data_IF_639416764948
#
_entry.id   IF_639416764948
#
_cell.length_a   1.000
_cell.length_b   1.000
_cell.length_c   1.000
_cell.angle_alpha   90.00
_cell.angle_beta   90.00
_cell.angle_gamma   90.00
#
_symmetry.space_group_name_H-M   'P 1'
#
loop_
_entity.id
_entity.type
_entity.pdbx_description
1 polymer ?
#
# COMPACT_ATOMS: atom_id res chain seq x y z
N UNK A 1 -6.76 20.67 12.93
CA UNK A 1 -7.01 20.50 11.65
C UNK A 1 -8.08 21.60 10.39
N UNK A 2 -7.07 22.60 10.81
CA UNK A 2 -7.45 23.50 9.74
C UNK A 2 -6.08 23.75 8.74
N UNK A 3 -5.44 23.78 8.64
CA UNK A 3 -4.17 23.68 8.17
C UNK A 3 -3.75 22.74 6.73
N UNK A 4 -4.61 22.32 6.20
CA UNK A 4 -4.35 20.76 5.93
C UNK A 4 -5.25 21.35 4.38
N UNK A 5 -6.11 22.16 4.31
CA UNK A 5 -7.31 22.57 3.48
C UNK A 5 -7.05 23.33 2.33
N UNK A 6 -5.68 23.55 2.55
CA UNK A 6 -5.32 25.05 1.50
C UNK A 6 -3.89 24.64 1.03
N UNK A 7 -3.39 23.67 0.61
CA UNK A 7 -2.09 23.66 -0.34
C UNK A 7 -2.85 23.66 -1.65
N UNK A 8 -1.80 24.24 -2.31
CA UNK A 8 -2.36 23.85 -4.06
C UNK A 8 -1.82 22.47 -4.49
N UNK A 9 -1.65 22.32 -4.23
CA UNK A 9 -1.80 20.75 -4.50
C UNK A 9 -2.93 20.28 -4.20
N UNK A 10 -3.26 20.34 -3.13
CA UNK A 10 -4.93 19.61 -2.94
C UNK A 10 -6.14 20.44 -3.65
N UNK A 11 -5.72 21.77 -4.09
CA UNK A 11 -6.71 22.43 -4.78
C UNK A 11 -6.90 21.83 -6.14
N UNK A 12 -5.81 21.69 -6.85
CA UNK A 12 -5.23 20.77 -8.09
C UNK A 12 -5.86 19.42 -8.17
N UNK A 13 -5.44 18.66 -7.13
CA UNK A 13 -6.07 16.98 -7.16
C UNK A 13 -7.90 17.02 -7.18
N UNK A 14 -8.36 17.60 -6.74
CA UNK A 14 -9.27 18.02 -6.12
C UNK A 14 -9.98 18.71 -7.71
N UNK A 15 -9.51 19.52 -7.88
CA UNK A 15 -9.77 20.36 -9.95
C UNK A 15 -9.90 18.93 -10.85
N UNK A 16 -8.56 18.33 -10.85
CA UNK A 16 -8.55 17.23 -11.72
C UNK A 16 -9.01 16.28 -11.31
N UNK A 17 -8.47 15.64 -10.33
CA UNK A 17 -9.12 14.10 -10.28
C UNK A 17 -10.39 13.89 -9.25
N UNK A 18 -10.70 14.74 -9.00
CA UNK A 18 -12.27 14.38 -7.62
C UNK A 18 -11.53 14.13 -6.72
N UNK A 19 -10.41 14.43 -6.18
CA UNK A 19 -9.46 13.85 -5.17
C UNK A 19 -9.71 15.11 -3.41
N UNK A 20 -10.81 15.10 -2.54
CA UNK A 20 -10.88 16.39 -2.17
C UNK A 20 -10.13 15.88 -0.36
N UNK A 21 -9.78 15.33 -0.02
CA UNK A 21 -9.09 14.94 0.96
C UNK A 21 -8.25 13.63 1.29
N UNK A 22 -7.26 13.97 2.02
CA UNK A 22 -5.98 12.55 2.36
C UNK A 22 -6.29 11.16 2.34
N UNK A 23 -7.52 11.12 2.91
CA UNK A 23 -8.26 9.52 2.50
C UNK A 23 -8.27 8.94 1.30
N UNK A 24 -9.17 9.88 0.03
CA UNK A 24 -9.30 9.58 -1.04
C UNK A 24 -8.06 9.78 -1.73
N UNK A 25 -6.64 10.48 -1.63
CA UNK A 25 -5.85 10.40 -1.93
C UNK A 25 -5.00 9.06 -1.86
N UNK A 26 -5.34 8.53 -0.36
CA UNK A 26 -4.59 7.35 0.08
C UNK A 26 -5.01 6.23 -0.55
N UNK A 27 -6.52 6.20 -0.62
CA UNK A 27 -7.31 5.17 -1.09
C UNK A 27 -7.03 4.78 -2.84
N UNK A 28 -6.82 6.04 -3.73
CA UNK A 28 -5.72 5.90 -5.07
C UNK A 28 -4.59 5.37 -4.74
N UNK A 29 -3.25 5.48 -3.69
CA UNK A 29 -2.39 4.73 -3.44
C UNK A 29 -2.74 3.63 -3.55
N UNK A 30 -3.49 3.31 -2.50
CA UNK A 30 -3.25 1.50 -1.94
C UNK A 30 -3.72 0.73 -3.39
N UNK A 31 -5.04 1.08 -3.93
CA UNK A 31 -5.36 0.72 -5.02
C UNK A 31 -4.58 0.63 -6.39
N UNK A 32 -3.53 1.47 -6.34
CA UNK A 32 -2.53 1.21 -7.77
C UNK A 32 -1.07 0.43 -6.90
N UNK A 33 -1.26 0.45 -5.55
CA UNK A 33 -0.05 -0.56 -5.12
C UNK A 33 -1.06 -1.91 -5.13
N UNK A 34 -2.53 -2.31 -4.79
CA UNK A 34 -2.97 -3.68 -5.31
C UNK A 34 -2.99 -4.03 -6.48
N UNK A 35 -3.48 -3.34 -7.37
CA UNK A 35 -3.50 -3.65 -8.71
C UNK A 35 -1.95 -4.16 -9.33
N UNK A 36 -1.02 -3.10 -8.98
CA UNK A 36 0.62 -3.57 -9.15
C UNK A 36 0.70 -5.20 -8.84
N UNK A 37 0.52 -5.49 -7.57
CA UNK A 37 1.10 -6.18 -6.93
C UNK A 37 0.48 -7.96 -7.48
N UNK A 38 -0.95 -7.49 -7.60
CA UNK A 38 -2.05 -8.76 -8.40
C UNK A 38 -1.29 -9.27 -9.70
N UNK A 39 -1.23 -7.69 -10.76
CA UNK A 39 -1.06 -8.08 -11.94
C UNK A 39 0.19 -7.86 -12.52
N UNK A 40 1.41 -7.76 -11.76
CA UNK A 40 2.77 -7.47 -12.04
C UNK A 40 3.73 -8.27 -10.88
N UNK A 41 3.34 -8.92 -9.97
CA UNK A 41 3.77 -9.72 -9.55
C UNK A 41 4.73 -10.71 -9.99
N UNK A 42 5.34 -10.55 -11.19
CA UNK A 42 6.43 -10.73 -11.76
C UNK A 42 7.43 -10.43 -11.98
N UNK A 43 7.53 -8.92 -12.02
CA UNK A 43 7.77 -7.71 -12.52
C UNK A 43 8.77 -7.28 -11.70
N UNK A 44 9.89 -7.66 -11.11
CA UNK A 44 10.68 -7.30 -10.19
C UNK A 44 11.15 -5.68 -9.60
N UNK A 45 11.09 -5.05 -10.77
CA UNK A 45 11.46 -3.16 -10.27
C UNK A 45 9.92 -2.80 -10.17
N UNK A 46 9.11 -3.27 -10.68
CA UNK A 46 7.27 -2.38 -10.46
C UNK A 46 6.94 -3.18 -8.91
N UNK A 47 7.15 -4.26 -8.85
CA UNK A 47 6.69 -5.23 -7.35
C UNK A 47 8.08 -4.66 -6.12
N UNK A 48 8.87 -4.51 -6.73
CA UNK A 48 9.91 -3.42 -5.36
C UNK A 48 9.53 -2.11 -5.52
N UNK A 49 9.70 -1.32 -6.24
CA UNK A 49 8.91 -0.12 -5.99
C UNK A 49 7.67 0.21 -5.43
N UNK A 50 6.60 -0.78 -5.78
CA UNK A 50 5.47 -0.82 -5.34
C UNK A 50 5.30 -0.82 -3.84
N UNK A 51 6.11 -1.81 -3.58
CA UNK A 51 6.76 -2.40 -1.93
C UNK A 51 7.09 -1.31 -0.67
N UNK A 52 8.23 -0.92 -2.12
CA UNK A 52 8.80 0.80 -1.12
C UNK A 52 7.43 1.62 -0.41
N UNK A 53 6.78 1.75 -1.79
CA UNK A 53 5.76 2.37 -1.61
C UNK A 53 5.02 2.59 -0.42
N UNK A 54 4.57 1.38 -0.52
CA UNK A 54 3.61 0.49 0.94
C UNK A 54 4.79 0.81 1.74
N UNK A 55 5.67 0.29 1.86
CA UNK A 55 6.35 0.52 3.17
C UNK A 55 6.86 1.98 3.76
N UNK A 56 7.17 2.76 2.68
CA UNK A 56 6.98 4.68 3.37
C UNK A 56 5.56 4.80 4.09
N UNK A 57 4.44 4.30 3.10
CA UNK A 57 2.76 4.42 3.80
C UNK A 57 2.69 3.61 4.92
N UNK A 58 3.53 2.78 5.49
CA UNK A 58 3.00 1.91 6.90
C UNK A 58 4.19 2.44 7.85
N UNK A 59 5.27 3.45 7.29
CA UNK A 59 5.50 4.14 8.39
C UNK A 59 5.33 5.97 8.77
N UNK A 60 4.41 6.08 8.14
CA UNK A 60 3.83 7.57 7.45
C UNK A 60 3.32 7.84 9.37
N UNK A 61 3.27 9.43 9.47
CA UNK A 61 2.31 9.63 10.39
C UNK A 61 1.23 8.72 10.94
N UNK A 62 1.27 8.33 12.27
CA UNK A 62 -0.01 7.60 12.89
C UNK A 62 -1.61 7.84 12.44
N UNK A 63 -1.51 9.50 12.39
CA UNK A 63 -2.78 9.65 11.87
C UNK A 63 -3.03 9.17 10.92
N UNK A 64 -2.57 9.49 9.73
CA UNK A 64 -2.36 9.04 7.84
C UNK A 64 -2.89 7.05 8.05
N UNK A 65 -1.56 6.68 8.75
CA UNK A 65 -1.71 5.38 9.04
C UNK A 65 -3.04 4.91 9.17
N UNK A 66 -3.65 4.94 10.68
CA UNK A 66 -4.96 4.77 11.09
C UNK A 66 -6.26 5.18 9.88
N UNK A 67 -6.08 5.79 8.80
CA UNK A 67 -6.70 6.31 8.05
C UNK A 67 -6.63 4.59 7.23
N UNK A 68 -5.39 4.99 6.14
CA UNK A 68 -5.00 3.73 5.93
C UNK A 68 -5.76 2.72 6.27
N UNK A 69 -5.51 2.01 7.73
CA UNK A 69 -6.13 0.79 7.52
C UNK A 69 -7.80 0.28 7.79
N UNK A 70 -8.23 1.73 7.84
CA UNK A 70 -9.89 1.48 7.88
C UNK A 70 -10.05 1.47 6.35
N UNK A 71 -9.42 1.63 5.40
CA UNK A 71 -9.94 1.46 3.61
C UNK A 71 -9.75 -0.22 3.71
N UNK A 72 -10.86 -0.30 3.12
CA UNK A 72 -11.47 -1.61 2.43
C UNK A 72 -10.55 -2.01 1.81
N UNK A 73 -9.90 -1.45 0.85
CA UNK A 73 -8.31 -1.82 0.26
C UNK A 73 -7.41 -2.61 0.75
N UNK A 74 -7.12 -1.99 2.09
CA UNK A 74 -6.21 -2.56 3.24
C UNK A 74 -6.50 -3.49 3.62
N UNK A 75 -7.69 -3.71 4.27
CA UNK A 75 -8.90 -4.74 4.61
C UNK A 75 -8.56 -5.96 3.89
N UNK A 76 -8.55 -5.56 2.48
CA UNK A 76 -8.44 -6.99 1.34
C UNK A 76 -7.23 -7.45 1.42
N UNK A 77 -6.28 -6.43 1.87
CA UNK A 77 -4.93 -7.39 1.41
C UNK A 77 -4.09 -7.52 3.01
N UNK A 78 -4.85 -7.31 3.87
CA UNK A 78 -4.37 -7.83 5.12
C UNK A 78 -5.54 -9.30 5.51
N UNK A 79 -6.41 -9.53 4.69
CA UNK A 79 -7.25 -10.51 4.87
C UNK A 79 -6.50 -11.56 3.66
N UNK A 80 -5.98 -11.49 2.40
CA UNK A 80 -6.05 -11.76 1.28
C UNK A 80 -4.48 -11.69 0.64
N UNK A 81 -3.41 -12.67 1.73
CA UNK A 81 -1.75 -12.19 1.88
C UNK A 81 -1.50 -13.49 1.27
N UNK A 82 -1.81 -14.05 0.33
CA UNK A 82 -1.31 -15.72 -0.22
C UNK A 82 -0.66 -15.02 -1.70
N UNK A 83 0.07 -16.06 -2.07
CA UNK A 83 0.38 -16.63 -3.41
C UNK A 83 -1.01 -16.41 -4.12
N UNK A 84 -2.00 -17.01 -3.82
CA UNK A 84 -3.18 -17.03 -4.64
C UNK A 84 -4.03 -15.42 -5.23
N UNK A 85 -3.81 -14.75 -4.62
CA UNK A 85 -3.79 -13.18 -4.14
C UNK A 85 -2.45 -12.71 -5.06
N UNK A 86 -1.49 -12.62 -4.68
CA UNK A 86 -0.31 -12.01 -4.70
C UNK A 86 1.18 -13.11 -5.26
N UNK A 87 1.17 -13.38 -6.70
CA UNK A 87 1.98 -14.41 -6.81
C UNK A 87 3.67 -14.65 -6.72
N UNK A 88 4.07 -13.26 -6.02
CA UNK A 88 5.25 -12.84 -5.81
C UNK A 88 5.31 -13.61 -3.88
N UNK A 89 4.33 -14.28 -3.82
CA UNK A 89 4.16 -14.65 -2.26
C UNK A 89 4.33 -16.34 -2.49
N UNK A 90 4.29 -16.55 -3.62
CA UNK A 90 4.34 -18.04 -3.34
C UNK A 90 5.76 -18.83 -3.73
N UNK A 91 6.04 -19.94 -2.95
CA UNK A 91 7.18 -20.59 -2.95
C UNK A 91 7.41 -21.59 -3.94
N UNK A 92 8.05 -21.35 -5.66
CA UNK A 92 8.35 -21.81 -6.31
C UNK A 92 10.21 -22.44 -6.23
N UNK A 93 10.41 -23.29 -6.76
CA UNK A 93 11.60 -23.78 -6.60
C UNK A 93 12.68 -23.34 -7.33
N UNK A 94 12.10 -21.98 -7.94
CA UNK A 94 12.69 -21.11 -8.92
C UNK A 94 12.92 -19.74 -8.40
N UNK A 95 12.46 -19.23 -6.74
CA UNK A 95 12.32 -18.48 -5.69
C UNK A 95 13.46 -17.35 -5.99
N UNK A 96 13.62 -16.62 -6.65
CA UNK A 96 14.52 -15.50 -6.66
C UNK A 96 14.88 -14.83 -5.26
N UNK A 97 16.03 -14.72 -4.94
CA UNK A 97 16.63 -13.74 -3.67
C UNK A 97 15.93 -12.74 -4.00
N UNK A 98 15.20 -11.91 -5.36
CA UNK A 98 14.24 -10.72 -4.46
C UNK A 98 13.29 -10.97 -4.74
N UNK A 99 12.27 -12.38 -4.96
CA UNK A 99 11.03 -12.64 -4.31
C UNK A 99 11.06 -12.64 -3.03
N UNK A 100 12.22 -12.99 -2.05
CA UNK A 100 12.60 -13.22 -0.92
C UNK A 100 12.38 -11.65 -0.29
N UNK A 101 13.32 -10.98 -1.00
CA UNK A 101 12.98 -9.34 -0.55
C UNK A 101 11.82 -8.86 -0.38
N UNK A 102 11.42 -8.80 -1.62
CA UNK A 102 10.18 -8.78 -1.63
C UNK A 102 8.74 -9.28 -0.39
N UNK A 103 8.78 -10.53 -0.16
CA UNK A 103 8.16 -10.99 0.79
C UNK A 103 8.50 -10.18 1.86
N UNK A 104 9.73 -10.14 2.52
CA UNK A 104 9.99 -9.41 3.35
C UNK A 104 9.86 -7.89 3.97
N UNK A 105 9.58 -7.22 2.69
CA UNK A 105 9.20 -5.61 2.59
C UNK A 105 7.63 -5.90 2.65
N UNK A 106 6.94 -6.78 2.57
CA UNK A 106 5.26 -6.68 1.87
C UNK A 106 4.95 -6.91 3.49
N UNK A 107 5.48 -8.08 4.13
CA UNK A 107 5.31 -8.83 5.44
C UNK A 107 5.91 -7.84 6.75
N UNK A 108 6.80 -7.36 6.58
CA UNK A 108 7.24 -6.17 7.30
C UNK A 108 6.30 -4.84 7.06
N UNK A 109 5.95 -4.58 5.60
CA UNK A 109 4.55 -3.15 6.03
C UNK A 109 3.49 -3.72 6.52
N UNK A 110 2.86 -4.62 6.38
CA UNK A 110 1.79 -5.53 6.33
C UNK A 110 1.67 -5.62 8.24
N UNK A 111 2.64 -6.31 8.77
CA UNK A 111 2.54 -6.67 10.23
C UNK A 111 2.78 -4.85 11.30
N UNK A 112 3.08 -3.55 10.46
CA UNK A 112 2.52 -2.38 11.15
C UNK A 112 1.37 -2.06 10.73
N UNK A 113 0.65 -1.94 9.77
CA UNK A 113 -0.84 -1.88 9.58
C UNK A 113 -1.50 -2.65 10.52
N UNK A 114 -1.23 -4.32 10.74
CA UNK A 114 -1.96 -4.89 11.72
C UNK A 114 -2.04 -4.32 13.16
N UNK A 115 -0.11 -3.45 13.67
CA UNK A 115 -0.53 -3.32 14.89
C UNK A 115 -1.08 -2.20 15.50
N UNK A 116 -1.67 -1.22 14.13
CA UNK A 116 -2.43 0.26 14.02
C UNK A 116 -3.23 0.18 14.23
N UNK A 117 -4.56 -1.27 13.77
CA UNK A 117 -5.85 -1.88 14.09
C UNK A 117 -6.17 -2.80 15.23
N UNK A 118 -4.62 -3.00 16.11
CA UNK A 118 -4.87 -3.57 17.22
C UNK A 118 -4.93 -2.68 18.70
N UNK A 119 -3.87 -1.41 18.19
CA UNK A 119 -4.45 -0.35 19.57
C UNK A 119 -5.09 0.71 19.40
#
# INVERSE_FOLDING_TARGET
DQVQKSSKLYRRLSEVLGLNDETMVLSVFIGKIITNLKYWGRCEPITSKTLQLLNDLSIGYPASVRKLVKLSAVQFMLNNHTSEHFSFLGINNQSNLADMRCRTTFYTALGRLLMVDLG
#
